data_IF_909112890264
#
_entry.id   IF_909112890264
#
_cell.length_a   1.000
_cell.length_b   1.000
_cell.length_c   1.000
_cell.angle_alpha   90.00
_cell.angle_beta   90.00
_cell.angle_gamma   90.00
#
_symmetry.space_group_name_H-M   'P 1'
#
loop_
_entity.id
_entity.type
_entity.pdbx_description
1 polymer ?
#
# COMPACT_ATOMS: atom_id res chain seq x y z
N UNK A 1 4.22 63.67 6.03
CA UNK A 1 4.59 62.21 5.57
C UNK A 1 6.18 62.80 4.63
N UNK A 2 5.99 63.57 3.98
CA UNK A 2 6.65 63.30 2.28
C UNK A 2 8.13 63.59 2.66
N UNK A 3 8.69 64.52 3.92
CA UNK A 3 9.81 64.61 4.99
C UNK A 3 10.46 63.53 5.21
N UNK A 4 9.97 62.86 5.72
CA UNK A 4 10.18 61.30 6.53
C UNK A 4 10.67 60.17 5.33
N UNK A 5 9.67 60.22 4.44
CA UNK A 5 9.95 59.54 3.26
C UNK A 5 11.54 59.97 2.58
N UNK A 6 11.66 61.37 2.25
CA UNK A 6 12.27 61.86 1.84
C UNK A 6 13.88 61.79 2.93
N UNK A 7 14.37 61.45 4.15
CA UNK A 7 14.99 61.02 4.82
C UNK A 7 15.30 59.75 4.72
N UNK A 8 14.44 58.51 5.01
CA UNK A 8 14.05 57.47 4.68
C UNK A 8 14.86 57.13 3.26
N UNK A 9 14.90 57.81 2.11
CA UNK A 9 15.36 57.42 1.07
C UNK A 9 16.83 57.86 0.54
N UNK A 10 17.44 58.52 1.20
CA UNK A 10 18.51 59.18 1.39
C UNK A 10 19.32 58.82 2.38
N UNK A 11 18.74 58.12 3.60
CA UNK A 11 19.40 57.20 4.27
C UNK A 11 19.80 55.65 3.77
N UNK A 12 18.62 55.25 2.86
CA UNK A 12 18.64 53.92 2.11
C UNK A 12 19.72 54.21 1.09
N UNK A 13 19.66 55.49 0.35
CA UNK A 13 20.88 55.34 -0.67
C UNK A 13 22.29 55.32 0.05
N UNK A 14 21.98 56.03 1.14
CA UNK A 14 23.65 56.02 2.03
C UNK A 14 23.80 54.71 2.41
N UNK A 15 22.87 53.59 2.68
CA UNK A 15 23.05 52.47 3.10
C UNK A 15 23.47 51.41 2.14
N UNK A 16 22.82 51.53 1.21
CA UNK A 16 23.20 50.31 -0.29
C UNK A 16 24.18 51.15 -1.43
N UNK A 17 24.61 52.43 -0.76
CA UNK A 17 25.56 52.82 -1.74
C UNK A 17 25.59 53.05 -3.16
N UNK A 18 26.59 52.02 -4.04
CA UNK A 18 25.74 51.85 -5.36
C UNK A 18 24.80 50.68 -6.12
N UNK A 19 24.53 50.06 -4.48
CA UNK A 19 23.55 49.24 -5.20
C UNK A 19 21.98 49.71 -4.88
N UNK A 20 21.43 49.42 -5.85
CA UNK A 20 20.09 49.43 -6.17
C UNK A 20 18.96 48.83 -4.88
N UNK A 21 18.26 50.32 -4.30
CA UNK A 21 17.59 49.90 -2.90
C UNK A 21 16.73 49.00 -3.61
N UNK A 22 16.42 47.80 -2.75
CA UNK A 22 14.91 46.69 -3.09
C UNK A 22 13.68 47.59 -2.97
N UNK A 23 12.92 47.18 -3.40
CA UNK A 23 11.68 47.19 -3.73
C UNK A 23 10.36 47.49 -2.13
N UNK A 24 10.46 48.49 -1.63
CA UNK A 24 9.63 48.11 -0.34
C UNK A 24 7.95 48.84 -0.48
N UNK A 25 7.28 48.29 -0.11
CA UNK A 25 5.82 48.85 -0.12
C UNK A 25 5.92 50.20 1.10
N UNK A 26 5.71 51.34 0.26
CA UNK A 26 5.47 52.79 0.91
C UNK A 26 4.24 53.05 1.50
N UNK A 27 3.52 52.58 2.65
CA UNK A 27 2.63 52.75 3.60
C UNK A 27 3.21 53.51 4.87
N UNK A 28 1.91 54.45 5.44
CA UNK A 28 2.72 55.33 6.34
C UNK A 28 3.05 54.48 7.62
N UNK A 29 2.82 53.30 8.21
CA UNK A 29 3.56 52.38 8.52
C UNK A 29 5.00 51.73 9.06
N UNK A 30 4.88 51.52 7.24
CA UNK A 30 6.56 50.91 6.90
C UNK A 30 7.33 52.23 6.77
N UNK A 31 6.94 53.44 5.92
CA UNK A 31 7.96 55.11 6.52
C UNK A 31 7.77 55.16 8.01
N UNK A 32 7.16 54.76 8.49
CA UNK A 32 7.06 55.07 10.30
C UNK A 32 8.23 54.24 10.20
N UNK A 33 8.14 53.08 10.56
CA UNK A 33 9.27 52.20 10.72
C UNK A 33 10.58 52.08 10.29
N UNK A 34 10.75 52.91 9.25
CA UNK A 34 12.01 52.67 8.46
C UNK A 34 12.78 53.98 8.84
N UNK A 35 11.64 54.90 9.17
CA UNK A 35 12.23 56.38 9.59
C UNK A 35 13.10 56.41 10.80
N UNK A 36 12.58 55.78 11.71
CA UNK A 36 12.96 55.14 13.00
C UNK A 36 14.23 54.54 13.19
N UNK A 37 13.91 53.32 11.80
CA UNK A 37 15.48 52.72 11.68
C UNK A 37 16.57 53.54 11.31
N UNK A 38 16.46 54.37 10.85
CA UNK A 38 17.17 55.66 9.88
C UNK A 38 18.03 55.92 10.94
N UNK A 39 16.75 56.90 12.04
CA UNK A 39 17.31 57.72 13.46
C UNK A 39 18.20 56.69 14.62
N UNK A 40 17.48 55.57 14.69
CA UNK A 40 18.56 54.92 15.47
C UNK A 40 19.94 54.46 14.62
N UNK A 41 19.90 53.95 13.80
CA UNK A 41 21.15 53.98 12.62
C UNK A 41 22.07 55.52 12.74
N UNK A 42 21.59 55.99 12.04
CA UNK A 42 22.06 57.62 12.22
C UNK A 42 23.20 57.86 13.83
N UNK A 43 21.98 57.49 14.95
CA UNK A 43 22.65 58.09 16.28
C UNK A 43 23.55 57.29 16.39
N UNK A 44 23.51 55.91 16.44
CA UNK A 44 24.53 54.89 16.79
C UNK A 44 25.84 54.82 15.85
N UNK A 45 25.62 55.32 14.74
CA UNK A 45 26.84 55.78 13.78
C UNK A 45 27.64 57.01 14.46
N UNK A 46 26.93 57.89 14.48
CA UNK A 46 27.49 59.10 14.83
C UNK A 46 28.07 58.47 16.52
N UNK A 47 27.63 58.01 17.22
CA UNK A 47 28.12 57.81 19.02
C UNK A 47 29.35 56.71 18.28
N UNK A 48 29.31 55.69 17.74
CA UNK A 48 30.19 55.00 17.20
C UNK A 48 31.43 55.99 16.41
N UNK A 49 31.16 56.78 15.71
CA UNK A 49 32.27 57.55 15.32
C UNK A 49 33.24 58.35 16.43
N UNK A 50 32.44 58.97 16.86
CA UNK A 50 32.93 60.25 18.39
C UNK A 50 33.76 58.66 18.70
N UNK A 51 33.23 57.71 19.26
CA UNK A 51 34.23 57.11 20.00
C UNK A 51 35.78 56.58 19.27
N UNK A 52 35.33 56.46 18.09
CA UNK A 52 36.74 56.59 17.10
C UNK A 52 36.94 57.36 17.04
N UNK A 53 36.92 58.75 17.17
CA UNK A 53 37.86 59.69 16.96
C UNK A 53 38.65 60.13 18.59
N UNK A 54 37.91 59.87 19.54
CA UNK A 54 38.51 59.86 21.33
C UNK A 54 39.58 59.10 21.38
N UNK A 55 38.99 57.49 20.52
CA UNK A 55 40.16 56.47 20.75
C UNK A 55 41.58 56.96 19.98
N UNK A 56 41.54 57.85 18.90
CA UNK A 56 42.25 57.99 17.74
C UNK A 56 43.61 59.42 18.81
N UNK A 57 42.60 60.15 19.39
CA UNK A 57 43.00 60.86 19.84
C UNK A 57 43.85 60.55 20.98
N UNK A 58 43.17 59.85 21.99
CA UNK A 58 44.22 58.98 23.26
C UNK A 58 44.86 58.20 22.57
N UNK A 59 45.41 57.71 21.51
CA UNK A 59 46.48 57.61 20.81
C UNK A 59 47.57 57.83 20.88
N UNK A 60 47.25 59.41 19.94
CA UNK A 60 48.09 60.18 19.73
C UNK A 60 48.41 61.03 20.76
N UNK A 61 47.96 61.10 22.06
CA UNK A 61 48.63 61.68 23.56
C UNK A 61 49.27 60.50 23.96
N UNK A 62 49.05 59.42 24.10
CA UNK A 62 50.22 58.21 24.59
C UNK A 62 51.01 58.44 23.73
N UNK A 63 51.35 58.27 22.12
CA UNK A 63 52.68 58.58 21.65
C UNK A 63 53.45 59.69 21.70
N UNK A 64 52.81 60.45 22.35
CA UNK A 64 53.41 62.09 22.50
C UNK A 64 53.88 62.03 23.82
N UNK A 65 53.14 61.52 24.84
CA UNK A 65 54.00 60.97 26.11
C UNK A 65 54.92 60.31 26.26
N UNK A 66 54.28 59.01 25.20
CA UNK A 66 55.85 58.23 25.37
C UNK A 66 56.72 58.65 24.40
N UNK A 67 56.95 59.54 23.68
CA UNK A 67 57.75 60.14 22.93
C UNK A 67 58.68 60.96 23.97
N UNK A 68 57.47 61.75 24.90
CA UNK A 68 58.31 62.60 26.43
C UNK A 68 59.02 61.53 26.98
N UNK A 69 58.74 60.81 27.72
CA UNK A 69 59.04 59.80 28.60
C UNK A 69 60.70 59.21 27.52
N UNK A 70 60.40 58.59 26.50
CA UNK A 70 62.10 58.41 25.96
C UNK A 70 63.16 59.46 25.89
N UNK A 71 62.37 60.58 25.79
CA UNK A 71 63.53 61.95 25.77
C UNK A 71 63.99 62.08 27.30
N UNK A 72 62.96 62.19 28.20
CA UNK A 72 63.54 62.40 29.70
C UNK A 72 64.25 61.08 30.15
N UNK A 73 64.69 59.75 29.59
CA UNK A 73 64.99 59.23 30.30
C UNK A 73 66.59 58.79 29.70
N UNK A 74 66.77 59.61 28.47
CA UNK A 74 67.63 59.69 27.66
C UNK A 74 68.40 60.92 28.32
N UNK A 75 67.89 62.06 28.58
CA UNK A 75 68.57 63.23 28.64
C UNK A 75 68.97 63.07 30.04
N UNK A 76 68.31 62.36 31.08
CA UNK A 76 68.13 62.42 33.07
C UNK A 76 68.94 61.59 33.11
N UNK A 77 68.98 60.25 32.91
CA UNK A 77 69.23 59.14 32.99
C UNK A 77 70.63 58.40 31.77
N UNK A 78 70.70 58.54 31.10
CA UNK A 78 71.52 58.71 29.74
C UNK A 78 71.44 57.00 29.17
N UNK A 79 69.98 56.48 29.34
CA UNK A 79 69.20 54.89 29.52
C UNK A 79 69.00 55.26 27.76
N UNK A 80 69.39 54.25 26.89
CA UNK A 80 68.83 54.58 25.59
C UNK A 80 68.87 52.65 25.51
N UNK A 81 67.47 52.88 24.94
CA UNK A 81 67.21 51.29 24.62
C UNK A 81 68.45 50.56 23.53
N UNK A 82 68.49 51.46 22.77
CA UNK A 82 69.87 51.28 22.24
C UNK A 82 71.17 50.46 22.91
N UNK A 83 71.09 50.97 23.97
CA UNK A 83 72.36 50.51 24.64
C UNK A 83 72.19 49.03 25.95
N UNK A 84 71.05 48.51 25.48
CA UNK A 84 70.96 47.33 26.53
C UNK A 84 71.43 45.98 26.54
N UNK A 85 71.88 45.54 26.94
CA UNK A 85 72.30 43.82 26.86
C UNK A 85 70.96 43.25 25.76
N UNK A 86 71.60 42.21 25.06
CA UNK A 86 70.77 41.61 24.39
C UNK A 86 69.75 40.95 25.15
N UNK A 87 70.11 40.02 26.18
CA UNK A 87 68.73 39.58 27.15
C UNK A 87 68.07 40.50 27.79
N UNK A 88 68.39 41.74 28.04
CA UNK A 88 67.92 43.05 28.59
C UNK A 88 66.78 43.00 27.58
N UNK A 89 66.86 43.43 26.14
CA UNK A 89 66.23 43.82 25.28
C UNK A 89 65.05 42.87 25.31
N UNK A 90 65.57 41.19 25.61
CA UNK A 90 64.46 40.36 24.69
C UNK A 90 63.42 40.14 25.75
N UNK A 91 63.90 40.36 27.01
CA UNK A 91 62.87 40.75 28.12
C UNK A 91 61.95 41.68 27.91
N UNK A 92 62.45 42.63 27.69
CA UNK A 92 61.30 43.87 27.36
C UNK A 92 60.43 43.90 26.57
N UNK A 93 60.99 43.49 25.30
CA UNK A 93 60.44 43.41 24.16
C UNK A 93 59.13 42.02 24.88
N UNK A 94 59.21 41.03 25.25
CA UNK A 94 58.75 39.74 25.65
C UNK A 94 57.13 40.64 26.52
N UNK A 95 58.41 41.31 27.84
CA UNK A 95 57.26 41.87 28.60
C UNK A 95 56.27 42.84 27.94
N UNK A 96 56.68 43.60 26.95
CA UNK A 96 55.42 44.54 25.52
C UNK A 96 54.68 43.90 25.00
N UNK A 97 55.28 42.48 24.67
CA UNK A 97 54.26 41.59 23.50
C UNK A 97 53.36 41.20 24.61
N UNK A 98 53.47 40.67 25.86
CA UNK A 98 52.39 40.30 26.64
C UNK A 98 51.59 41.22 26.78
N UNK A 99 52.25 42.58 27.21
CA UNK A 99 51.55 43.67 27.60
C UNK A 99 50.63 43.88 26.65
N UNK A 100 50.55 43.92 25.09
CA UNK A 100 49.95 44.28 24.26
C UNK A 100 49.06 42.77 23.88
N UNK A 101 48.97 41.29 23.68
CA UNK A 101 48.37 40.33 23.56
C UNK A 101 47.51 40.59 24.97
N UNK A 102 47.77 41.02 26.48
CA UNK A 102 46.61 40.96 27.69
C UNK A 102 45.61 42.57 27.03
N UNK A 103 46.50 43.25 26.66
CA UNK A 103 45.67 44.29 26.61
C UNK A 103 45.54 45.42 27.61
N UNK A 104 46.98 45.36 28.33
CA UNK A 104 47.20 46.04 29.74
C UNK A 104 47.47 47.47 29.09
N UNK A 105 47.04 48.45 30.27
CA UNK A 105 47.30 50.08 30.35
C UNK A 105 48.79 50.16 30.24
N UNK A 106 49.81 49.12 31.39
CA UNK A 106 51.14 49.46 31.78
C UNK A 106 51.25 48.21 32.06
N UNK A 107 52.81 48.17 32.45
CA UNK A 107 53.28 47.19 32.85
C UNK A 107 53.84 46.69 34.11
N UNK A 108 52.69 47.16 34.80
CA UNK A 108 52.66 46.86 36.04
C UNK A 108 51.93 45.91 36.80
N UNK A 109 52.61 45.59 37.36
CA UNK A 109 51.79 44.31 38.37
C UNK A 109 49.94 44.46 38.32
N UNK A 110 49.94 45.51 38.80
CA UNK A 110 48.38 45.78 39.03
C UNK A 110 47.16 45.95 38.08
N UNK A 111 48.08 45.72 36.71
CA UNK A 111 47.44 45.93 35.36
C UNK A 111 47.54 44.25 35.01
N UNK A 112 48.34 43.45 35.03
CA UNK A 112 48.68 42.47 34.61
C UNK A 112 48.06 41.09 35.65
N UNK A 113 48.01 41.43 36.66
CA UNK A 113 46.86 40.67 37.44
C UNK A 113 45.97 40.18 36.98
N UNK A 114 44.61 41.28 37.62
CA UNK A 114 43.44 41.26 36.30
C UNK A 114 43.62 40.52 35.35
N UNK A 115 44.27 41.39 34.20
CA UNK A 115 44.12 40.39 32.79
C UNK A 115 44.42 39.02 32.63
N UNK A 116 45.85 38.79 33.72
CA UNK A 116 45.95 37.30 34.06
C UNK A 116 45.01 36.27 34.53
N UNK A 117 44.42 36.61 35.69
CA UNK A 117 43.11 36.24 36.45
C UNK A 117 42.00 36.23 34.72
N UNK A 118 41.34 36.77 34.90
CA UNK A 118 40.43 37.10 33.32
C UNK A 118 40.33 35.99 32.36
N UNK A 119 41.83 36.44 31.77
CA UNK A 119 41.95 35.12 30.90
C UNK A 119 42.25 33.88 31.46
N UNK A 120 42.55 33.81 32.25
CA UNK A 120 42.72 31.84 33.01
C UNK A 120 41.11 31.34 33.15
N UNK A 121 40.23 32.51 33.62
CA UNK A 121 38.85 32.50 33.78
C UNK A 121 38.42 32.23 33.07
N UNK A 122 38.44 32.73 31.59
CA UNK A 122 37.67 32.76 30.05
C UNK A 122 38.32 31.23 29.63
N UNK A 123 39.61 30.98 29.68
CA UNK A 123 40.65 29.72 29.63
C UNK A 123 39.63 28.56 30.27
N UNK A 124 39.26 28.28 31.79
CA UNK A 124 38.54 27.91 32.59
C UNK A 124 37.05 27.81 31.97
N UNK A 125 36.38 28.78 31.49
CA UNK A 125 35.37 28.54 30.80
C UNK A 125 34.93 27.71 29.22
N UNK A 126 35.95 28.34 28.42
CA UNK A 126 36.15 27.34 27.37
C UNK A 126 36.63 25.96 27.34
N UNK A 127 37.43 25.65 28.32
CA UNK A 127 37.37 24.05 28.92
C UNK A 127 36.03 23.37 29.12
N UNK A 128 35.69 23.95 29.96
CA UNK A 128 34.44 23.38 30.62
C UNK A 128 33.17 23.06 29.55
N UNK A 129 33.18 24.55 28.31
CA UNK A 129 32.47 24.49 27.46
C UNK A 129 32.90 23.53 26.49
N UNK A 130 34.27 23.30 26.34
CA UNK A 130 34.90 22.41 25.19
C UNK A 130 34.03 20.56 25.87
N UNK A 131 34.67 20.22 26.89
CA UNK A 131 34.28 19.35 27.68
C UNK A 131 32.53 18.69 27.39
N UNK A 132 31.77 20.18 27.53
CA UNK A 132 30.44 19.99 27.54
C UNK A 132 30.01 19.22 25.96
N UNK A 133 30.51 19.56 25.02
CA UNK A 133 30.14 19.63 23.35
C UNK A 133 31.40 18.37 23.28
N UNK A 134 32.25 18.33 23.59
CA UNK A 134 32.57 16.38 23.89
C UNK A 134 32.26 15.23 24.05
N UNK A 135 30.71 15.43 25.31
CA UNK A 135 30.00 14.73 26.24
C UNK A 135 28.89 14.75 24.52
N UNK A 136 28.09 15.77 24.66
CA UNK A 136 27.06 15.96 23.35
C UNK A 136 27.41 15.04 22.00
N UNK A 137 28.98 15.17 21.82
CA UNK A 137 29.10 14.72 20.27
C UNK A 137 29.22 13.40 20.70
N UNK A 138 29.92 12.85 21.72
CA UNK A 138 29.41 11.23 21.93
C UNK A 138 28.31 10.76 22.10
N UNK A 139 27.50 11.58 22.92
CA UNK A 139 25.67 10.87 22.96
C UNK A 139 25.61 10.96 21.73
N UNK A 140 25.77 11.57 20.87
CA UNK A 140 25.00 11.91 19.60
C UNK A 140 25.43 10.94 18.28
N UNK A 141 26.73 10.46 18.69
CA UNK A 141 27.66 9.13 18.02
C UNK A 141 27.09 8.08 18.53
N UNK A 142 26.55 7.92 19.59
CA UNK A 142 26.04 6.54 20.03
C UNK A 142 24.54 6.58 19.28
N UNK A 143 23.85 7.84 19.56
CA UNK A 143 22.02 7.54 19.23
C UNK A 143 22.33 7.82 17.36
N UNK A 144 23.34 8.40 16.57
CA UNK A 144 23.44 7.44 15.07
C UNK A 144 23.49 6.23 15.39
N UNK A 145 24.42 5.05 15.61
CA UNK A 145 24.82 4.32 15.50
C UNK A 145 23.65 3.36 16.25
N UNK A 146 23.00 3.71 16.82
CA UNK A 146 21.39 2.92 17.24
C UNK A 146 20.53 3.33 16.19
N UNK A 147 20.25 4.14 15.80
CA UNK A 147 19.41 4.55 14.47
C UNK A 147 19.19 4.29 13.15
N UNK A 148 21.51 3.77 12.70
CA UNK A 148 21.53 3.36 11.71
C UNK A 148 21.12 1.18 11.84
N UNK A 149 21.45 1.18 13.13
CA UNK A 149 20.61 -0.46 13.41
C UNK A 149 19.15 -0.55 13.04
N UNK A 150 18.78 0.31 13.56
CA UNK A 150 17.27 0.13 13.44
C UNK A 150 17.04 0.73 11.92
N UNK A 151 17.33 1.24 11.13
CA UNK A 151 17.18 1.68 9.73
C UNK A 151 17.39 0.32 9.15
N UNK A 152 19.05 -0.43 9.59
CA UNK A 152 19.15 -1.98 9.21
C UNK A 152 17.92 -2.82 9.11
N UNK A 153 17.72 -2.97 10.48
CA UNK A 153 16.89 -3.81 11.06
C UNK A 153 15.59 -3.65 9.94
N UNK A 154 15.22 -2.49 9.89
CA UNK A 154 13.41 -2.30 9.26
C UNK A 154 13.90 -2.34 7.71
N UNK A 155 14.83 -2.26 6.95
CA UNK A 155 15.43 -2.08 5.89
C UNK A 155 15.11 -4.10 5.55
N UNK A 156 15.96 -4.72 6.43
CA UNK A 156 15.29 -6.38 6.35
C UNK A 156 13.80 -6.72 6.56
N UNK A 157 13.31 -6.03 7.79
CA UNK A 157 11.69 -5.98 7.44
C UNK A 157 11.25 -6.13 6.45
N UNK A 158 11.38 -4.97 5.64
CA UNK A 158 11.07 -4.00 4.40
C UNK A 158 10.91 -5.51 3.05
N UNK A 159 12.80 -6.17 3.38
CA UNK A 159 12.98 -7.34 2.43
C UNK A 159 12.11 -8.21 2.75
N UNK A 160 11.96 -8.65 3.70
CA UNK A 160 11.04 -9.70 3.88
C UNK A 160 9.53 -9.69 3.70
N UNK A 161 9.01 -8.60 4.06
CA UNK A 161 7.40 -8.07 3.56
C UNK A 161 7.43 -7.81 1.73
N UNK A 162 8.24 -7.05 1.36
CA UNK A 162 8.09 -7.38 0.00
C UNK A 162 8.15 -8.94 -1.00
N UNK A 163 9.41 -9.29 -0.27
CA UNK A 163 8.91 -10.95 -0.63
C UNK A 163 7.89 -11.33 -0.05
N UNK A 164 7.20 -11.72 1.05
CA UNK A 164 5.91 -12.20 1.10
C UNK A 164 4.83 -11.16 0.20
N UNK A 165 4.97 -10.30 -0.04
CA UNK A 165 3.93 -9.76 -0.39
C UNK A 165 4.04 -10.55 -2.21
N UNK A 166 4.70 -10.88 -2.90
CA UNK A 166 5.10 -10.86 -4.27
C UNK A 166 4.80 -12.23 -4.19
N UNK A 167 5.18 -13.09 -3.62
CA UNK A 167 4.34 -14.49 -3.19
C UNK A 167 2.59 -14.85 -3.21
N UNK A 168 2.20 -13.75 -2.07
CA UNK A 168 0.89 -13.48 -1.97
C UNK A 168 0.15 -12.89 -3.32
N UNK A 169 0.81 -12.16 -4.05
CA UNK A 169 0.19 -12.03 -4.86
C UNK A 169 0.08 -12.95 -6.81
N UNK A 170 1.08 -13.45 -6.66
CA UNK A 170 1.28 -14.84 -7.23
C UNK A 170 0.11 -15.29 -7.28
N UNK A 171 0.21 -15.97 -5.89
CA UNK A 171 -1.09 -16.65 -5.14
C UNK A 171 -2.41 -16.29 -5.75
N UNK A 172 -2.74 -15.04 -6.05
CA UNK A 172 -4.13 -14.21 -5.79
C UNK A 172 -4.19 -14.08 -7.56
N UNK A 173 -2.89 -13.97 -8.50
CA UNK A 173 -3.48 -13.88 -9.69
C UNK A 173 -3.84 -15.75 -10.23
N UNK A 174 -2.98 -16.87 -9.74
CA UNK A 174 -3.37 -17.97 -9.67
C UNK A 174 -4.95 -17.87 -9.53
N UNK A 175 -5.35 -17.72 -8.48
CA UNK A 175 -6.90 -17.45 -7.54
C UNK A 175 -8.07 -17.13 -8.66
N UNK A 176 -7.26 -15.73 -9.59
CA UNK A 176 -8.05 -15.10 -10.31
C UNK A 176 -8.14 -15.99 -12.16
N UNK A 177 -6.78 -16.41 -12.49
CA UNK A 177 -6.79 -17.36 -13.19
C UNK A 177 -8.23 -18.88 -13.30
N UNK A 178 -7.90 -18.74 -12.16
CA UNK A 178 -8.88 -20.36 -11.69
C UNK A 178 -10.31 -19.78 -11.68
N UNK A 179 -10.21 -18.61 -11.39
CA UNK A 179 -12.13 -18.33 -11.18
C UNK A 179 -12.04 -18.07 -12.43
N UNK A 180 -11.61 -17.05 -13.45
CA UNK A 180 -11.88 -17.28 -15.16
C UNK A 180 -11.66 -18.30 -15.49
N UNK A 181 -11.07 -19.65 -15.57
CA UNK A 181 -11.83 -20.52 -16.28
C UNK A 181 -12.61 -21.15 -15.52
N UNK A 182 -13.45 -20.93 -13.73
CA UNK A 182 -14.57 -21.73 -13.59
C UNK A 182 -16.04 -20.96 -14.01
N UNK A 183 -15.32 -19.76 -14.32
CA UNK A 183 -16.63 -18.31 -15.06
C UNK A 183 -17.16 -19.09 -16.67
N UNK A 184 -15.89 -19.12 -17.46
CA UNK A 184 -15.77 -19.85 -18.69
C UNK A 184 -16.60 -21.50 -18.52
N UNK A 185 -16.11 -22.13 -17.76
CA UNK A 185 -17.15 -23.45 -17.57
C UNK A 185 -18.44 -23.20 -17.05
N UNK A 186 -18.62 -22.74 -16.18
CA UNK A 186 -19.96 -22.11 -15.95
C UNK A 186 -21.02 -21.50 -17.03
N UNK A 187 -20.34 -20.70 -17.87
CA UNK A 187 -21.18 -20.20 -19.41
C UNK A 187 -21.07 -20.99 -20.22
N UNK A 188 -20.25 -22.12 -20.70
CA UNK A 188 -20.33 -23.18 -21.27
C UNK A 188 -21.08 -24.15 -20.81
N UNK A 189 -21.53 -24.92 -19.43
CA UNK A 189 -22.21 -25.55 -19.11
C UNK A 189 -23.51 -25.08 -19.42
N UNK A 190 -23.95 -23.78 -18.66
CA UNK A 190 -25.02 -23.03 -19.28
C UNK A 190 -25.47 -22.84 -20.69
N UNK A 191 -24.71 -22.69 -21.52
CA UNK A 191 -25.08 -22.90 -23.16
C UNK A 191 -25.16 -24.81 -23.50
N UNK A 192 -24.73 -25.17 -22.28
CA UNK A 192 -25.16 -26.87 -22.92
C UNK A 192 -26.26 -26.89 -22.77
N UNK A 193 -26.54 -26.72 -21.22
CA UNK A 193 -28.19 -26.40 -20.56
C UNK A 193 -29.43 -26.23 -21.53
N UNK A 194 -29.08 -25.17 -21.42
CA UNK A 194 -29.66 -24.19 -22.73
C UNK A 194 -30.36 -25.11 -23.67
N UNK A 195 -29.27 -25.49 -24.50
CA UNK A 195 -29.34 -26.49 -25.94
C UNK A 195 -29.93 -27.61 -25.37
N UNK A 196 -29.39 -28.31 -24.32
CA UNK A 196 -30.71 -29.72 -23.84
C UNK A 196 -31.60 -29.35 -23.41
N UNK A 197 -32.01 -27.83 -23.07
CA UNK A 197 -33.35 -27.74 -22.60
C UNK A 197 -34.13 -27.51 -24.17
N UNK A 198 -34.05 -26.95 -25.01
CA UNK A 198 -34.59 -26.71 -26.35
C UNK A 198 -34.61 -28.40 -27.18
N UNK A 199 -33.73 -29.14 -26.68
CA UNK A 199 -34.07 -30.75 -27.59
C UNK A 199 -35.17 -31.30 -26.22
N UNK A 200 -35.61 -30.77 -25.24
CA UNK A 200 -36.83 -31.31 -24.43
C UNK A 200 -37.72 -30.70 -24.92
N UNK A 201 -37.99 -29.65 -24.72
CA UNK A 201 -39.35 -29.01 -25.47
C UNK A 201 -39.77 -29.44 -26.93
N UNK A 202 -38.59 -29.19 -27.99
CA UNK A 202 -38.90 -30.06 -29.35
C UNK A 202 -38.89 -32.05 -29.13
N UNK A 203 -38.58 -32.47 -28.09
CA UNK A 203 -38.95 -33.87 -27.86
C UNK A 203 -40.36 -34.02 -26.91
N UNK A 204 -40.99 -33.00 -26.34
CA UNK A 204 -42.13 -32.65 -26.01
C UNK A 204 -42.89 -32.75 -27.05
N UNK A 205 -42.80 -31.47 -28.15
CA UNK A 205 -43.66 -31.28 -29.36
C UNK A 205 -43.67 -32.40 -30.39
N UNK A 206 -42.66 -33.23 -29.80
CA UNK A 206 -42.82 -34.58 -31.13
C UNK A 206 -43.90 -35.27 -30.46
N UNK A 207 -43.78 -35.33 -28.95
CA UNK A 207 -44.31 -36.62 -28.36
C UNK A 207 -46.12 -36.32 -29.02
N UNK A 208 -46.35 -35.10 -28.42
CA UNK A 208 -47.45 -34.67 -28.68
C UNK A 208 -48.09 -34.61 -29.83
N UNK A 209 -47.43 -34.32 -31.12
CA UNK A 209 -47.67 -34.50 -32.26
C UNK A 209 -47.43 -36.34 -32.83
N UNK A 210 -47.16 -37.33 -32.04
CA UNK A 210 -47.09 -38.71 -32.01
C UNK A 210 -48.46 -39.55 -31.54
N UNK A 211 -48.88 -38.30 -30.95
CA UNK A 211 -50.12 -38.41 -29.96
C UNK A 211 -51.41 -38.08 -30.91
N UNK A 212 -51.54 -37.31 -31.38
CA UNK A 212 -52.40 -36.47 -32.36
C UNK A 212 -52.18 -37.79 -33.62
N UNK A 213 -50.88 -38.19 -33.93
CA UNK A 213 -51.31 -38.92 -35.35
C UNK A 213 -51.98 -40.61 -34.51
N UNK A 214 -51.62 -40.57 -33.09
CA UNK A 214 -52.28 -41.83 -32.61
C UNK A 214 -53.51 -42.51 -32.43
N UNK A 215 -54.10 -40.82 -32.40
CA UNK A 215 -55.65 -40.64 -32.20
C UNK A 215 -56.37 -40.50 -33.20
N UNK A 216 -55.51 -39.96 -34.50
CA UNK A 216 -55.62 -39.80 -35.24
C UNK A 216 -56.39 -41.49 -36.08
N UNK A 217 -55.00 -42.01 -35.85
CA UNK A 217 -55.37 -43.37 -36.23
C UNK A 217 -56.18 -44.33 -35.49
N UNK A 218 -56.82 -43.64 -34.13
CA UNK A 218 -57.79 -44.66 -33.55
C UNK A 218 -59.20 -43.99 -34.46
N UNK A 219 -58.77 -42.89 -34.30
CA UNK A 219 -60.46 -42.20 -35.31
C UNK A 219 -60.28 -43.20 -36.76
N UNK A 220 -59.59 -43.35 -36.88
CA UNK A 220 -59.96 -43.94 -38.44
C UNK A 220 -59.88 -45.90 -38.33
N UNK A 221 -59.26 -46.21 -37.04
CA UNK A 221 -59.32 -47.91 -36.48
C UNK A 221 -61.21 -47.90 -36.64
N UNK A 222 -61.67 -47.31 -35.71
CA UNK A 222 -62.80 -46.69 -35.63
C UNK A 222 -64.16 -46.64 -36.68
N UNK A 223 -63.56 -45.22 -37.06
CA UNK A 223 -63.87 -45.42 -38.90
C UNK A 223 -63.84 -46.80 -39.55
N UNK A 224 -62.71 -47.33 -39.63
CA UNK A 224 -63.34 -48.67 -39.90
C UNK A 224 -63.79 -49.71 -39.82
N UNK A 225 -63.81 -49.61 -37.76
CA UNK A 225 -64.92 -50.44 -37.69
C UNK A 225 -66.21 -50.40 -37.54
N UNK A 226 -66.60 -49.34 -37.73
CA UNK A 226 -68.00 -48.50 -37.76
C UNK A 226 -68.30 -49.06 -39.51
N UNK A 227 -67.03 -48.87 -40.14
CA UNK A 227 -67.25 -50.03 -42.02
C UNK A 227 -67.38 -51.23 -42.09
N UNK A 228 -67.00 -51.97 -40.87
CA UNK A 228 -66.93 -53.29 -40.43
C UNK A 228 -68.38 -53.43 -39.87
N UNK A 229 -69.25 -52.72 -39.14
CA UNK A 229 -70.28 -53.00 -38.48
C UNK A 229 -71.59 -52.41 -39.43
N UNK A 230 -71.27 -51.69 -40.36
CA UNK A 230 -72.42 -50.82 -41.76
C UNK A 230 -72.15 -52.03 -42.78
N UNK A 231 -71.29 -53.01 -42.54
CA UNK A 231 -70.76 -54.26 -43.56
C UNK A 231 -72.34 -55.70 -43.23
N UNK A 232 -71.88 -55.43 -41.95
CA UNK A 232 -72.89 -56.12 -41.16
C UNK A 232 -74.58 -55.78 -40.52
N UNK A 233 -75.09 -54.72 -41.43
CA UNK A 233 -75.88 -53.96 -41.24
C UNK A 233 -76.19 -52.57 -42.56
N UNK A 234 -76.38 -53.65 -43.54
CA UNK A 234 -76.37 -52.62 -44.91
C UNK A 234 -76.63 -53.65 -46.06
N UNK A 235 -77.00 -54.66 -46.65
CA UNK A 235 -77.04 -55.56 -47.30
C UNK A 235 -78.42 -55.06 -48.46
N UNK A 236 -78.04 -53.48 -48.74
CA UNK A 236 -78.88 -53.08 -50.15
C UNK A 236 -78.32 -51.79 -50.11
N UNK A 237 -77.59 -51.02 -49.40
CA UNK A 237 -77.21 -49.46 -50.03
C UNK A 237 -76.16 -48.63 -50.63
N UNK A 238 -75.22 -49.54 -50.71
CA UNK A 238 -73.80 -49.24 -51.39
C UNK A 238 -73.03 -50.37 -52.39
N UNK A 239 -73.38 -49.73 -53.68
CA UNK A 239 -73.08 -51.00 -54.77
C UNK A 239 -72.36 -49.71 -55.90
N UNK A 240 -71.52 -48.82 -55.29
CA UNK A 240 -71.06 -47.99 -55.94
C UNK A 240 -70.25 -47.15 -55.30
N UNK A 241 -69.49 -47.59 -54.00
CA UNK A 241 -68.59 -46.61 -53.28
C UNK A 241 -67.49 -47.64 -53.51
N UNK A 242 -67.10 -48.78 -53.18
CA UNK A 242 -66.30 -50.21 -53.22
C UNK A 242 -64.92 -50.03 -54.10
N UNK A 243 -64.88 -48.71 -55.26
CA UNK A 243 -63.82 -49.10 -55.55
C UNK A 243 -62.55 -47.84 -55.19
N UNK A 244 -63.22 -46.16 -55.26
CA UNK A 244 -62.38 -45.15 -54.73
C UNK A 244 -62.37 -45.47 -52.97
N UNK A 245 -63.05 -46.50 -52.52
CA UNK A 245 -62.28 -46.81 -50.80
C UNK A 245 -61.55 -47.96 -51.32
N UNK A 246 -61.06 -48.89 -52.00
CA UNK A 246 -60.41 -49.81 -51.66
C UNK A 246 -59.12 -49.11 -52.40
N UNK A 247 -58.80 -48.55 -53.43
CA UNK A 247 -57.88 -47.36 -54.18
C UNK A 247 -57.54 -46.00 -52.69
N UNK A 248 -58.27 -45.92 -51.44
CA UNK A 248 -58.11 -45.20 -50.67
C UNK A 248 -57.39 -45.92 -49.10
N UNK A 249 -57.88 -47.31 -49.14
CA UNK A 249 -57.35 -48.03 -48.30
C UNK A 249 -55.99 -48.43 -48.36
N UNK A 250 -55.56 -48.91 -49.57
CA UNK A 250 -54.55 -49.37 -50.09
C UNK A 250 -53.18 -48.08 -50.29
N UNK A 251 -53.71 -46.50 -50.86
CA UNK A 251 -53.06 -45.70 -50.58
C UNK A 251 -52.65 -45.19 -48.86
N UNK A 252 -53.59 -45.75 -48.44
CA UNK A 252 -53.51 -45.37 -46.80
C UNK A 252 -52.53 -46.73 -46.31
N UNK A 253 -52.71 -47.86 -46.64
CA UNK A 253 -51.99 -48.41 -45.94
C UNK A 253 -50.50 -48.17 -46.68
N UNK A 254 -50.62 -48.36 -47.61
CA UNK A 254 -49.19 -47.41 -48.12
C UNK A 254 -49.02 -46.34 -47.66
N UNK A 255 -49.11 -45.94 -47.16
CA UNK A 255 -49.03 -44.42 -46.63
C UNK A 255 -48.80 -44.80 -45.25
N UNK A 256 -48.95 -45.22 -44.58
CA UNK A 256 -48.87 -46.09 -43.21
C UNK A 256 -47.73 -47.18 -43.39
N UNK A 257 -47.63 -47.58 -44.32
CA UNK A 257 -46.50 -48.85 -44.24
C UNK A 257 -45.48 -47.46 -44.52
N UNK A 258 -45.48 -46.35 -45.73
CA UNK A 258 -44.34 -45.84 -46.01
C UNK A 258 -43.99 -45.26 -44.98
N UNK A 259 -45.28 -44.69 -44.16
CA UNK A 259 -44.71 -43.67 -42.78
C UNK A 259 -43.79 -44.97 -41.93
N UNK A 260 -44.36 -45.95 -41.82
CA UNK A 260 -44.35 -46.78 -40.31
C UNK A 260 -42.70 -47.43 -41.29
N UNK A 261 -42.30 -47.71 -42.21
CA UNK A 261 -41.06 -48.12 -42.79
C UNK A 261 -39.64 -47.17 -43.01
N UNK A 262 -40.08 -46.58 -43.67
CA UNK A 262 -39.47 -45.06 -44.33
C UNK A 262 -39.41 -43.69 -42.90
N UNK A 263 -40.08 -43.36 -42.53
CA UNK A 263 -40.59 -41.98 -41.97
C UNK A 263 -39.97 -42.12 -40.75
N UNK A 264 -41.08 -42.88 -40.31
CA UNK A 264 -41.13 -43.15 -38.68
C UNK A 264 -39.86 -44.35 -38.26
N UNK A 265 -39.82 -45.28 -38.96
CA UNK A 265 -38.25 -46.06 -38.08
C UNK A 265 -37.12 -45.24 -38.38
N UNK A 266 -36.85 -44.99 -39.66
CA UNK A 266 -35.85 -44.19 -40.14
C UNK A 266 -35.48 -42.90 -38.86
N UNK A 267 -36.42 -41.75 -38.55
CA UNK A 267 -36.71 -40.70 -38.01
C UNK A 267 -36.65 -41.79 -36.56
N UNK A 268 -37.47 -42.46 -36.33
CA UNK A 268 -36.80 -42.89 -34.64
C UNK A 268 -35.88 -43.45 -34.28
N UNK A 269 -35.22 -44.13 -35.45
CA UNK A 269 -34.02 -44.35 -35.05
C UNK A 269 -33.02 -43.36 -35.51
N UNK A 270 -33.17 -42.23 -36.18
CA UNK A 270 -32.51 -41.05 -36.19
C UNK A 270 -32.32 -40.72 -35.17
N UNK A 271 -33.62 -40.90 -34.30
CA UNK A 271 -34.12 -40.03 -32.75
C UNK A 271 -33.83 -40.84 -31.29
N UNK A 272 -33.66 -42.17 -31.54
CA UNK A 272 -33.49 -42.88 -30.75
C UNK A 272 -31.68 -42.89 -31.27
N UNK A 273 -30.91 -42.91 -31.66
CA UNK A 273 -29.37 -42.96 -32.09
C UNK A 273 -29.00 -41.53 -31.37
N UNK A 274 -29.70 -40.45 -31.89
CA UNK A 274 -29.50 -39.26 -30.87
C UNK A 274 -29.43 -39.47 -29.12
N UNK A 275 -30.81 -39.26 -29.15
CA UNK A 275 -31.25 -39.60 -27.71
C UNK A 275 -30.53 -40.87 -26.82
N UNK A 276 -30.08 -41.58 -28.05
CA UNK A 276 -28.82 -42.67 -27.15
C UNK A 276 -27.89 -41.82 -27.21
N UNK A 277 -27.18 -41.11 -28.13
CA UNK A 277 -25.70 -40.03 -28.16
C UNK A 277 -26.13 -39.51 -26.70
N UNK A 278 -27.43 -38.62 -26.60
CA UNK A 278 -27.72 -37.60 -25.50
C UNK A 278 -27.89 -38.45 -24.17
N UNK A 279 -28.15 -40.14 -24.48
CA UNK A 279 -28.57 -40.58 -23.06
C UNK A 279 -27.26 -41.15 -22.53
N UNK A 280 -26.40 -41.33 -23.59
CA UNK A 280 -24.69 -42.16 -23.52
C UNK A 280 -24.07 -40.48 -22.78
N UNK A 281 -23.66 -39.52 -23.22
CA UNK A 281 -23.71 -38.32 -22.85
C UNK A 281 -23.85 -37.74 -21.96
N UNK A 282 -24.43 -37.32 -21.53
CA UNK A 282 -24.95 -36.64 -20.87
C UNK A 282 -25.83 -37.50 -19.31
N UNK A 283 -26.75 -38.53 -19.60
CA UNK A 283 -26.94 -39.60 -18.86
C UNK A 283 -26.21 -40.20 -18.25
N UNK A 284 -25.12 -40.92 -19.07
CA UNK A 284 -24.47 -41.80 -18.40
C UNK A 284 -23.05 -40.75 -17.91
N UNK A 285 -22.62 -40.07 -17.45
CA UNK A 285 -21.82 -38.75 -16.51
C UNK A 285 -22.67 -38.33 -15.16
N UNK A 286 -23.91 -38.46 -15.60
CA UNK A 286 -25.08 -38.10 -14.57
C UNK A 286 -25.34 -38.99 -13.67
N UNK A 287 -25.73 -40.17 -14.58
CA UNK A 287 -25.74 -41.54 -13.52
C UNK A 287 -24.54 -42.55 -13.37
N UNK A 288 -23.48 -42.08 -13.55
CA UNK A 288 -22.15 -42.23 -12.46
C UNK A 288 -21.96 -42.24 -11.98
N UNK A 289 -22.13 -40.59 -12.01
CA UNK A 289 -21.69 -39.58 -10.18
C UNK A 289 -22.80 -39.78 -9.48
N UNK A 290 -24.06 -40.28 -9.90
CA UNK A 290 -25.24 -40.84 -9.15
C UNK A 290 -25.42 -41.99 -8.38
N UNK A 291 -24.54 -43.29 -9.31
CA UNK A 291 -24.53 -44.52 -9.23
C UNK A 291 -23.35 -44.95 -8.41
N UNK A 292 -22.24 -44.01 -8.30
CA UNK A 292 -21.09 -44.27 -7.30
C UNK A 292 -21.51 -43.75 -5.95
N UNK A 293 -22.50 -42.56 -5.82
CA UNK A 293 -23.09 -42.05 -4.50
C UNK A 293 -23.89 -42.92 -3.48
N UNK A 294 -24.56 -43.41 -4.86
CA UNK A 294 -26.06 -44.13 -3.97
C UNK A 294 -25.36 -46.05 -3.53
N UNK A 295 -24.46 -46.37 -4.56
CA UNK A 295 -23.33 -47.54 -3.74
C UNK A 295 -22.72 -47.91 -2.78
N UNK A 296 -22.51 -46.67 -2.58
CA UNK A 296 -21.63 -46.50 -1.19
C UNK A 296 -22.79 -46.43 0.19
N UNK A 297 -24.23 -46.23 0.09
CA UNK A 297 -25.02 -45.65 1.19
C UNK A 297 -25.69 -47.52 1.55
N UNK A 298 -25.53 -48.53 0.78
CA UNK A 298 -26.39 -49.80 1.07
C UNK A 298 -25.71 -50.53 1.50
N UNK A 299 -24.77 -51.04 1.61
CA UNK A 299 -23.71 -52.30 1.59
C UNK A 299 -22.67 -51.72 3.02
N UNK A 300 -23.15 -51.43 3.91
CA UNK A 300 -22.32 -52.02 5.78
C UNK A 300 -23.19 -53.49 6.17
N UNK A 301 -22.95 -54.31 6.20
CA UNK A 301 -22.82 -54.94 7.30
C UNK A 301 -21.40 -56.09 7.94
N UNK A 302 -21.50 -56.86 9.11
CA UNK A 302 -20.67 -56.47 9.79
C UNK A 302 -19.05 -57.07 10.15
N UNK A 303 -18.23 -56.45 10.36
CA UNK A 303 -17.11 -57.16 10.81
C UNK A 303 -16.55 -58.48 11.15
N UNK A 304 -15.83 -58.67 10.41
CA UNK A 304 -14.16 -59.96 10.84
C UNK A 304 -13.27 -60.55 9.42
N UNK A 305 -12.06 -59.38 9.40
CA UNK A 305 -11.03 -59.65 9.00
C UNK A 305 -10.16 -60.38 7.98
N UNK A 306 -9.20 -60.14 7.53
CA UNK A 306 -8.23 -59.47 7.53
C UNK A 306 -7.69 -58.60 6.47
N UNK A 307 -6.97 -57.31 7.15
CA UNK A 307 -6.55 -56.19 6.12
C UNK A 307 -5.74 -55.97 5.20
N UNK A 308 -4.91 -57.19 4.53
CA UNK A 308 -3.58 -57.12 3.96
C UNK A 308 -4.46 -57.36 2.44
N UNK A 309 -5.53 -57.40 2.15
CA UNK A 309 -6.27 -57.69 0.94
C UNK A 309 -6.63 -56.81 0.25
N UNK A 310 -7.19 -55.17 1.23
CA UNK A 310 -8.08 -54.47 0.57
C UNK A 310 -6.53 -53.37 -0.26
N UNK A 311 -5.04 -53.48 0.63
CA UNK A 311 -4.50 -52.60 0.24
C UNK A 311 -3.77 -53.06 -0.69
N UNK A 312 -4.03 -54.31 -1.54
CA UNK A 312 -3.75 -55.04 -2.96
C UNK A 312 -4.28 -54.26 -3.83
N UNK A 313 -5.86 -54.42 -3.51
CA UNK A 313 -6.79 -53.45 -4.71
C UNK A 313 -6.86 -52.13 -4.54
N UNK A 314 -6.54 -51.41 -3.98
CA UNK A 314 -6.32 -49.88 -3.95
C UNK A 314 -5.18 -49.48 -5.01
N UNK A 315 -3.85 -50.29 -4.25
CA UNK A 315 -3.03 -49.83 -5.74
C UNK A 315 -3.23 -50.30 -7.44
N UNK A 316 -4.09 -51.21 -7.36
CA UNK A 316 -4.87 -51.16 -8.92
C UNK A 316 -5.83 -50.47 -9.34
N UNK A 317 -6.67 -49.65 -8.60
CA UNK A 317 -7.26 -48.33 -9.70
C UNK A 317 -7.33 -47.26 -9.28
N UNK A 318 -5.56 -46.73 -8.67
CA UNK A 318 -4.98 -45.16 -9.31
C UNK A 318 -5.75 -44.30 -8.16
N UNK A 319 -6.17 -44.74 -6.88
CA UNK A 319 -6.57 -43.34 -5.82
C UNK A 319 -5.35 -43.18 -5.30
N UNK A 320 -5.32 -41.89 -5.28
CA UNK A 320 -4.71 -41.07 -5.08
C UNK A 320 -4.75 -41.46 -3.43
N UNK A 321 -3.73 -41.35 -2.31
CA UNK A 321 -3.69 -41.79 -0.80
C UNK A 321 -4.29 -40.89 0.13
N UNK A 322 -4.42 -39.48 -0.85
CA UNK A 322 -5.45 -38.42 0.05
C UNK A 322 -6.77 -38.54 0.39
N UNK A 323 -7.80 -39.84 0.08
CA UNK A 323 -8.96 -40.42 -0.17
C UNK A 323 -9.01 -41.45 1.22
N UNK A 324 -7.89 -41.41 1.55
CA UNK A 324 -8.21 -42.53 2.72
C UNK A 324 -8.78 -42.15 4.08
N UNK A 325 -10.09 -43.02 4.93
CA UNK A 325 -10.06 -42.53 6.41
C UNK A 325 -9.38 -41.80 7.25
N UNK A 326 -8.13 -42.11 7.06
CA UNK A 326 -6.83 -41.68 8.18
C UNK A 326 -6.52 -40.49 7.58
N UNK A 327 -6.28 -39.81 6.32
CA UNK A 327 -6.47 -38.53 5.34
C UNK A 327 -7.11 -37.58 5.83
N UNK A 328 -8.47 -38.50 5.60
CA UNK A 328 -9.49 -37.31 6.11
C UNK A 328 -9.88 -37.08 7.42
N UNK A 329 -9.20 -38.37 8.16
CA UNK A 329 -9.38 -37.74 9.44
C UNK A 329 -8.20 -36.60 9.87
N UNK A 330 -7.24 -36.72 9.37
CA UNK A 330 -5.92 -35.95 9.72
C UNK A 330 -6.52 -34.29 8.72
N UNK A 331 -7.07 -34.52 7.59
CA UNK A 331 -7.04 -33.53 7.34
C UNK A 331 -8.27 -32.40 7.98
N UNK A 332 -9.49 -33.05 8.49
CA UNK A 332 -10.27 -32.72 9.98
C UNK A 332 -9.47 -32.32 11.21
N UNK A 333 -8.63 -32.90 11.54
CA UNK A 333 -7.45 -32.42 12.73
C UNK A 333 -6.87 -31.14 12.50
N UNK A 334 -6.28 -31.42 11.00
CA UNK A 334 -5.43 -29.95 10.25
C UNK A 334 -6.20 -28.60 10.52
N UNK A 335 -7.57 -29.14 10.15
CA UNK A 335 -8.67 -28.21 9.72
C UNK A 335 -9.46 -27.59 10.73
N UNK A 336 -9.13 -28.36 12.19
CA UNK A 336 -9.49 -27.84 13.54
C UNK A 336 -8.23 -27.37 13.95
N UNK A 337 -6.89 -27.43 13.75
CA UNK A 337 -5.75 -26.87 14.22
C UNK A 337 -5.85 -25.23 13.72
N UNK A 338 -5.80 -25.38 12.11
CA UNK A 338 -6.32 -24.16 11.77
C UNK A 338 -6.94 -23.45 11.74
N UNK A 339 -8.04 -23.53 12.02
CA UNK A 339 -9.56 -23.28 13.02
C UNK A 339 -9.11 -22.67 14.33
N UNK A 340 -8.36 -23.06 15.17
CA UNK A 340 -8.02 -22.55 16.20
C UNK A 340 -6.93 -21.62 16.22
N UNK A 341 -5.95 -21.47 15.44
CA UNK A 341 -5.16 -20.55 14.58
C UNK A 341 -5.49 -19.50 14.09
N UNK A 342 -6.72 -19.52 13.58
CA UNK A 342 -7.32 -17.99 12.82
C UNK A 342 -8.03 -17.29 14.08
N UNK A 343 -8.43 -18.04 15.47
CA UNK A 343 -8.80 -17.37 16.41
C UNK A 343 -7.80 -16.15 17.11
N UNK A 344 -6.46 -16.10 17.19
CA UNK A 344 -5.39 -15.38 17.43
C UNK A 344 -5.29 -14.49 16.32
N UNK A 345 -5.13 -14.58 14.57
CA UNK A 345 -5.00 -14.14 13.87
C UNK A 345 -6.61 -12.92 13.64
N UNK A 346 -7.59 -13.41 14.01
CA UNK A 346 -8.63 -12.95 13.82
C UNK A 346 -9.07 -11.62 15.14
N UNK A 347 -8.38 -11.84 16.17
CA UNK A 347 -7.98 -10.96 17.26
C UNK A 347 -7.21 -10.13 16.71
N UNK A 348 -5.84 -10.17 16.19
CA UNK A 348 -4.87 -9.67 15.60
C UNK A 348 -5.23 -8.49 14.28
N UNK A 349 -6.77 -8.52 13.64
CA UNK A 349 -6.96 -8.22 12.47
C UNK A 349 -8.21 -6.98 12.87
N UNK A 350 -9.27 -7.85 14.25
CA UNK A 350 -9.99 -6.68 14.97
C UNK A 350 -9.46 -5.25 14.52
N UNK A 351 -8.00 -4.53 15.20
CA UNK A 351 -7.83 -3.37 14.93
C UNK A 351 -7.75 -2.69 13.46
N UNK A 352 -7.65 -3.76 12.65
CA UNK A 352 -7.65 -3.20 11.48
C UNK A 352 -8.74 -3.75 10.53
N UNK A 353 -9.83 -3.76 10.82
CA UNK A 353 -11.46 -3.86 10.56
C UNK A 353 -12.05 -2.52 9.94
N UNK A 354 -11.67 -1.97 11.06
CA UNK A 354 -11.86 -0.41 10.53
C UNK A 354 -11.15 0.56 9.53
N UNK A 355 -10.36 -0.08 8.89
CA UNK A 355 -9.86 0.63 7.41
C UNK A 355 -10.55 -0.14 6.35
N UNK A 356 -10.37 1.28 5.43
CA UNK A 356 -11.30 1.08 3.82
C UNK A 356 -10.57 -0.05 3.50
N UNK A 357 -11.39 -1.12 2.53
CA UNK A 357 -10.43 -1.95 1.96
C UNK A 357 -9.36 -1.82 1.10
N UNK A 358 -9.14 -0.27 0.00
CA UNK A 358 -8.61 0.06 -0.34
C UNK A 358 -7.28 0.52 0.35
N UNK A 359 -6.32 -0.20 0.38
CA UNK A 359 -4.61 0.87 0.98
C UNK A 359 -4.36 1.66 0.69
N UNK A 360 -5.15 2.50 -0.52
CA UNK A 360 -4.58 3.91 -0.63
C UNK A 360 -5.73 4.98 0.08
N UNK A 361 -6.55 4.30 0.44
CA UNK A 361 -7.80 5.05 1.33
C UNK A 361 -6.98 4.91 3.03
N UNK A 362 -6.62 3.83 2.82
CA UNK A 362 -6.27 3.00 4.37
C UNK A 362 -5.16 3.88 5.22
N UNK A 363 -4.23 4.05 4.37
CA UNK A 363 -2.77 5.17 4.11
C UNK A 363 -3.43 6.45 4.75
N UNK A 364 -4.10 7.11 3.81
CA UNK A 364 -4.45 8.35 4.67
C UNK A 364 -5.05 8.68 5.56
N UNK A 365 -6.44 7.64 6.01
CA UNK A 365 -6.92 7.40 7.23
C UNK A 365 -5.99 6.86 8.33
N UNK A 366 -5.14 6.32 8.07
CA UNK A 366 -3.74 6.12 9.20
C UNK A 366 -3.11 7.48 9.26
N UNK A 367 -2.80 7.97 8.64
CA UNK A 367 -1.94 9.67 8.63
C UNK A 367 -2.85 10.49 8.58
N UNK A 368 -4.22 10.43 9.02
CA UNK A 368 -5.28 11.31 9.51
C UNK A 368 -5.16 11.00 10.96
N UNK A 369 -4.94 9.88 11.33
CA UNK A 369 -5.48 9.44 13.03
C UNK A 369 -4.29 9.42 13.34
N UNK A 370 -2.69 9.50 12.67
CA UNK A 370 -1.31 9.89 13.39
C UNK A 370 -1.46 11.58 13.63
N UNK A 371 -2.09 11.98 12.52
CA UNK A 371 -2.39 13.78 12.58
C UNK A 371 -2.77 14.36 14.10
N UNK A 372 -4.02 13.35 14.48
CA UNK A 372 -4.86 13.81 15.45
C UNK A 372 -3.71 13.45 16.99
N UNK A 373 -3.57 12.24 16.92
CA UNK A 373 -2.60 11.61 17.95
C UNK A 373 -1.59 12.69 18.17
N UNK A 374 -1.15 12.92 17.26
CA UNK A 374 0.18 13.95 17.38
C UNK A 374 -0.43 15.58 17.72
N UNK A 375 -1.46 15.64 17.75
CA UNK A 375 -2.67 17.00 18.12
C UNK A 375 -3.11 16.68 19.36
N UNK A 376 -3.42 15.70 20.08
CA UNK A 376 -3.38 15.47 21.29
C UNK A 376 -2.18 15.24 22.11
N UNK A 377 -1.58 14.62 21.52
CA UNK A 377 0.31 14.84 22.47
C UNK A 377 0.11 16.02 22.96
N UNK A 378 0.47 17.13 21.55
CA UNK A 378 1.13 18.49 21.72
C UNK A 378 0.09 19.41 22.43
N UNK A 379 -1.54 18.87 22.84
CA UNK A 379 -1.79 19.49 23.98
C UNK A 379 -1.82 18.93 25.28
N UNK A 380 -1.08 17.69 25.55
CA UNK A 380 -0.75 16.89 26.44
C UNK A 380 0.05 17.90 27.18
N UNK A 381 1.47 17.65 26.53
CA UNK A 381 2.58 18.94 26.62
C UNK A 381 2.33 19.66 27.11
N UNK A 382 1.54 20.30 26.80
CA UNK A 382 1.26 22.35 26.69
C UNK A 382 0.38 22.08 28.01
N UNK A 383 -0.36 20.66 28.66
CA UNK A 383 -0.81 20.91 29.47
C UNK A 383 -0.25 20.36 30.90
N UNK A 384 0.91 19.90 30.81
CA UNK A 384 2.06 19.24 31.94
C UNK A 384 3.07 21.00 31.92
N UNK A 385 2.74 21.64 31.15
CA UNK A 385 3.88 22.55 31.15
C UNK A 385 3.52 23.74 32.09
N UNK A 386 2.19 23.22 32.74
CA UNK A 386 1.49 24.44 33.52
C UNK A 386 1.79 23.86 35.38
N UNK A 387 2.74 23.35 35.45
CA UNK A 387 2.76 22.73 37.18
C UNK A 387 4.21 23.57 37.40
#
# INVERSE_FOLDING_TARGET
>A
MCEKINKVNSWLSSVFGDQPVPHFEVTSRTVELLHQLAQLSEARCGDTALLVEDLKQKASEYEADGAHLRDVLLQGAGLSYTGLSKPASDYLSALVDTAMVLGVRDTSLSSFMPAVNNLTNDLLEAEKSHRRLERELRALRKRLGATLMLRNTLQEDVNKTVKSQAVESAKAEERLLNMDFVTAKAKELGKRRERAEVWRERAEVWRERAEVWRERAEVWRERAGLWRRGWRYGERGWRYGGRGWRERVEVWRERVEVWREEVWRERVEVWRERVEVWREEVWRERVEVWRERVEVIVWAPPLLSPVPTLQAQLVSRNMDPSVTHQAIVQLSEDVAALKQEIIPSKKKLEPYMDLSPNPSLAQVKIEEAKRELAALDSQLELNMDFK
#
